data_IF_511740346112
#
_entry.id   IF_511740346112
#
_cell.length_a   1.000
_cell.length_b   1.000
_cell.length_c   1.000
_cell.angle_alpha   90.00
_cell.angle_beta   90.00
_cell.angle_gamma   90.00
#
_symmetry.space_group_name_H-M   'P 1'
#
loop_
_entity.id
_entity.type
_entity.pdbx_description
1 polymer ?
#
# COMPACT_ATOMS: atom_id res chain seq x y z
N UNK A 1 19.35 12.22 39.49
CA UNK A 1 20.03 11.83 38.16
C UNK A 1 19.49 12.36 37.13
N UNK A 2 19.93 13.31 36.88
CA UNK A 2 19.70 14.40 35.61
C UNK A 2 19.66 13.32 34.02
N UNK A 3 18.34 13.00 33.60
CA UNK A 3 18.34 12.80 32.83
C UNK A 3 18.71 14.16 31.43
N UNK A 4 20.18 13.59 30.71
CA UNK A 4 20.39 14.63 29.94
C UNK A 4 19.26 14.88 28.32
N UNK A 5 19.00 15.54 28.70
CA UNK A 5 18.11 16.21 27.26
C UNK A 5 18.63 16.15 26.42
N UNK A 6 19.05 14.93 25.37
CA UNK A 6 19.42 15.37 24.11
C UNK A 6 19.09 16.71 23.61
N UNK A 7 19.81 17.46 22.89
CA UNK A 7 19.14 18.74 21.93
C UNK A 7 18.60 17.84 20.37
N UNK A 8 17.65 18.16 20.02
CA UNK A 8 17.26 18.01 18.71
C UNK A 8 18.22 19.07 17.88
N UNK A 9 18.30 18.32 16.86
CA UNK A 9 18.81 19.51 15.72
C UNK A 9 18.00 19.52 14.37
N UNK A 10 17.52 20.81 13.98
CA UNK A 10 17.05 20.53 12.41
C UNK A 10 17.91 21.43 11.57
N UNK A 11 18.09 20.56 10.43
CA UNK A 11 18.32 21.45 9.25
C UNK A 11 17.27 21.82 8.26
N UNK A 12 17.07 22.95 8.15
CA UNK A 12 16.13 23.36 6.99
C UNK A 12 16.69 23.61 5.97
N UNK A 13 16.53 23.03 4.53
CA UNK A 13 17.06 23.70 3.24
C UNK A 13 15.95 24.28 2.26
N UNK A 14 16.75 25.22 1.84
CA UNK A 14 15.62 25.80 0.73
C UNK A 14 16.58 26.04 -0.14
N UNK A 15 15.94 26.99 -1.49
CA UNK A 15 16.82 27.08 -2.84
C UNK A 15 17.84 28.21 -2.46
N UNK A 16 17.24 28.96 -1.50
CA UNK A 16 18.26 30.22 -1.03
C UNK A 16 19.45 30.35 0.26
N UNK A 17 18.96 29.32 1.09
CA UNK A 17 19.48 29.47 2.33
C UNK A 17 19.46 28.12 2.73
N UNK A 18 20.32 27.35 3.96
CA UNK A 18 20.02 26.43 4.99
C UNK A 18 20.29 27.33 6.28
N UNK A 19 19.09 26.48 7.07
CA UNK A 19 19.01 27.35 8.52
C UNK A 19 19.18 26.04 9.05
N UNK A 20 20.16 26.05 10.43
CA UNK A 20 20.21 24.98 11.52
C UNK A 20 20.02 25.99 12.40
N UNK A 21 18.76 25.18 13.21
CA UNK A 21 18.05 25.28 14.75
C UNK A 21 18.50 24.02 15.62
N UNK A 22 17.99 24.66 17.05
CA UNK A 22 17.71 23.57 17.93
C UNK A 22 17.05 23.91 18.68
N UNK A 23 16.22 22.54 18.72
CA UNK A 23 14.84 22.60 20.11
C UNK A 23 15.33 22.24 20.96
N UNK A 24 14.80 23.17 21.90
CA UNK A 24 15.15 23.25 23.24
C UNK A 24 13.70 22.43 24.23
N UNK A 25 13.99 21.54 24.69
CA UNK A 25 12.85 20.15 24.61
C UNK A 25 11.81 20.84 25.85
N UNK A 26 11.49 22.02 25.61
CA UNK A 26 9.95 22.67 26.21
C UNK A 26 8.82 22.89 24.60
N UNK A 27 8.02 22.13 25.02
CA UNK A 27 7.04 21.91 23.73
C UNK A 27 6.49 23.34 23.19
N UNK A 28 6.52 24.63 23.50
CA UNK A 28 6.27 25.81 23.36
C UNK A 28 7.02 26.82 22.53
N UNK A 29 8.64 26.58 22.68
CA UNK A 29 9.55 27.57 22.30
C UNK A 29 10.01 27.55 20.98
N UNK A 30 10.03 28.40 19.95
CA UNK A 30 10.20 27.94 18.70
C UNK A 30 11.90 27.71 18.74
N UNK A 31 11.98 27.02 17.55
CA UNK A 31 13.53 26.28 17.31
C UNK A 31 14.49 27.50 17.57
N UNK A 32 15.17 27.32 18.45
CA UNK A 32 16.56 28.77 18.85
C UNK A 32 17.18 28.37 16.99
N UNK A 33 17.78 29.30 16.12
CA UNK A 33 18.04 29.76 15.67
C UNK A 33 19.77 29.46 15.82
N UNK A 34 20.51 28.03 15.58
CA UNK A 34 21.91 28.43 15.68
C UNK A 34 22.80 29.01 14.50
N UNK A 35 22.59 28.52 13.45
CA UNK A 35 23.39 29.28 12.59
C UNK A 35 22.06 29.24 10.63
N UNK A 36 22.82 30.03 10.11
CA UNK A 36 22.12 30.49 8.97
C UNK A 36 23.09 30.99 7.83
N UNK A 37 23.04 29.99 6.31
CA UNK A 37 24.23 30.33 5.67
C UNK A 37 23.51 30.24 4.37
N UNK A 38 23.35 31.51 3.69
CA UNK A 38 22.95 31.77 2.12
C UNK A 38 23.78 30.79 1.73
N UNK A 39 23.28 30.37 0.48
CA UNK A 39 23.57 29.63 -1.00
C UNK A 39 23.75 30.97 -1.75
N UNK A 40 24.77 30.92 -2.52
CA UNK A 40 25.17 31.82 -3.33
C UNK A 40 24.31 31.37 -5.10
N UNK A 41 24.57 31.93 -5.75
CA UNK A 41 24.48 31.85 -6.72
C UNK A 41 25.23 31.06 -7.79
N UNK A 42 24.63 29.52 -8.45
CA UNK A 42 25.85 28.71 -9.28
C UNK A 42 24.90 27.45 -9.15
N UNK A 43 25.30 26.52 -9.38
CA UNK A 43 25.42 24.94 -9.57
C UNK A 43 24.55 24.88 -8.04
N UNK A 44 23.36 24.20 -7.91
CA UNK A 44 22.44 23.80 -6.61
C UNK A 44 23.70 22.80 -5.55
N UNK A 45 24.00 21.94 -6.61
CA UNK A 45 24.64 20.85 -5.71
C UNK A 45 26.14 21.21 -5.53
N UNK A 46 26.31 22.45 -6.09
CA UNK A 46 28.19 22.55 -5.56
C UNK A 46 27.67 23.71 -4.59
N UNK A 47 26.90 24.61 -4.57
CA UNK A 47 26.95 25.77 -3.42
C UNK A 47 25.76 24.90 -1.96
N UNK A 48 25.19 23.87 -2.33
CA UNK A 48 24.78 23.22 -1.45
C UNK A 48 25.93 22.29 -0.70
N UNK A 49 26.53 21.31 -1.11
CA UNK A 49 27.88 20.94 -0.49
C UNK A 49 28.57 21.97 0.31
N UNK A 50 29.31 23.41 -0.60
CA UNK A 50 29.96 24.12 -0.15
C UNK A 50 28.56 25.02 1.13
N UNK A 51 27.65 25.05 1.02
CA UNK A 51 27.22 25.65 2.38
C UNK A 51 27.05 24.83 3.65
N UNK A 52 26.76 23.53 3.46
CA UNK A 52 26.92 21.94 4.26
C UNK A 52 27.77 22.26 5.21
N UNK A 53 29.17 22.61 3.98
CA UNK A 53 30.41 22.48 5.24
C UNK A 53 30.63 22.99 5.94
N UNK A 54 30.12 24.35 5.62
CA UNK A 54 30.37 25.68 6.09
C UNK A 54 29.34 25.99 8.02
N UNK A 55 28.52 25.09 8.20
CA UNK A 55 28.16 25.04 8.91
C UNK A 55 29.13 24.38 10.52
N UNK A 56 29.30 25.45 11.08
CA UNK A 56 30.26 25.48 12.21
C UNK A 56 30.11 23.87 13.31
N UNK A 57 31.20 23.36 13.65
CA UNK A 57 31.31 22.58 14.21
C UNK A 57 30.69 22.73 15.95
N UNK A 58 30.80 23.78 16.27
CA UNK A 58 30.05 24.75 17.15
C UNK A 58 28.87 24.60 17.46
N UNK A 59 28.17 24.88 16.08
CA UNK A 59 26.72 25.10 16.27
C UNK A 59 25.90 23.63 15.59
N UNK A 60 26.63 22.41 15.24
CA UNK A 60 26.32 21.31 14.95
C UNK A 60 27.50 20.00 15.70
N UNK A 61 27.79 19.62 16.47
CA UNK A 61 28.43 18.47 17.06
C UNK A 61 28.31 17.13 16.43
N UNK A 62 29.63 17.02 16.58
CA UNK A 62 29.90 15.08 15.80
C UNK A 62 28.63 14.19 16.04
N UNK A 63 28.24 13.34 16.14
CA UNK A 63 27.15 12.50 16.78
C UNK A 63 25.34 13.06 17.02
N UNK A 64 25.44 14.11 16.17
CA UNK A 64 24.21 14.71 16.97
C UNK A 64 23.14 14.19 16.41
N UNK A 65 22.13 14.15 16.64
CA UNK A 65 20.73 13.38 16.23
C UNK A 65 20.65 15.20 15.56
N UNK A 66 19.75 14.69 14.22
CA UNK A 66 19.20 15.39 12.60
C UNK A 66 17.85 15.63 12.32
N UNK A 67 17.17 16.04 12.43
CA UNK A 67 15.80 16.08 11.76
C UNK A 67 16.23 16.96 10.44
N UNK A 68 16.40 16.64 8.77
CA UNK A 68 16.69 17.13 7.78
C UNK A 68 14.97 17.29 7.16
N UNK A 69 14.39 19.28 6.78
CA UNK A 69 13.36 19.61 6.12
C UNK A 69 13.84 20.41 5.02
N UNK A 70 13.12 19.50 4.10
CA UNK A 70 13.79 20.27 2.48
C UNK A 70 12.18 21.15 2.06
N UNK A 71 12.64 22.33 1.99
CA UNK A 71 11.34 23.06 1.76
C UNK A 71 10.59 22.96 0.15
N UNK A 72 9.36 23.25 -0.25
CA UNK A 72 8.92 22.83 -0.96
C UNK A 72 8.69 23.24 -2.39
N UNK A 73 10.05 24.30 -3.02
CA UNK A 73 10.43 24.32 -4.00
C UNK A 73 11.35 23.42 -4.41
N UNK A 74 11.77 22.61 -3.56
CA UNK A 74 12.96 21.16 -3.78
C UNK A 74 11.92 20.45 -3.78
N UNK A 75 11.09 20.25 -3.61
CA UNK A 75 10.27 19.21 -2.96
C UNK A 75 9.31 18.52 -4.65
N UNK A 76 8.76 17.66 -5.52
CA UNK A 76 7.29 17.81 -5.81
C UNK A 76 6.36 16.76 -4.98
N UNK A 77 5.22 16.71 -4.95
CA UNK A 77 4.33 16.15 -4.35
C UNK A 77 3.61 16.01 -5.09
N UNK A 78 2.62 14.83 -4.93
CA UNK A 78 2.06 14.17 -6.07
C UNK A 78 1.47 12.81 -5.45
N UNK A 79 -0.16 12.81 -5.79
CA UNK A 79 -1.11 11.77 -5.56
C UNK A 79 -0.98 10.65 -6.52
N UNK A 80 -0.88 9.70 -6.26
CA UNK A 80 -0.35 8.11 -6.84
C UNK A 80 -2.08 7.40 -6.93
N UNK A 81 -2.53 7.15 -8.08
CA UNK A 81 -3.60 6.14 -7.69
C UNK A 81 -2.89 4.46 -8.02
N UNK A 82 -3.13 3.56 -7.43
CA UNK A 82 -2.28 2.54 -7.77
C UNK A 82 -2.86 1.71 -8.86
N UNK A 83 -2.38 0.63 -9.21
CA UNK A 83 -3.14 0.14 -9.96
C UNK A 83 -4.17 -1.27 -9.94
N UNK A 84 -4.81 -1.70 -10.25
CA UNK A 84 -5.78 -2.69 -9.95
C UNK A 84 -5.28 -3.76 -9.00
N UNK A 85 -4.29 -4.42 -9.78
CA UNK A 85 -3.70 -5.99 -9.53
C UNK A 85 -2.29 -5.10 -9.01
N UNK A 86 -1.92 -4.14 -8.61
CA UNK A 86 -0.73 -4.04 -7.59
C UNK A 86 -0.52 -5.49 -6.56
N UNK A 87 0.58 -6.48 -6.40
CA UNK A 87 0.33 -7.42 -5.74
C UNK A 87 1.65 -6.80 -4.68
N UNK A 88 2.95 -6.16 -5.36
CA UNK A 88 4.44 -5.72 -4.98
C UNK A 88 4.40 -4.52 -4.89
N UNK A 89 5.36 -3.96 -4.14
CA UNK A 89 5.86 -2.77 -4.02
C UNK A 89 6.86 -2.37 -4.78
N UNK A 90 7.15 -2.95 -5.55
CA UNK A 90 7.69 -2.44 -6.74
C UNK A 90 6.73 -1.96 -8.46
N UNK A 91 5.67 -2.34 -8.45
CA UNK A 91 4.51 -2.55 -8.96
C UNK A 91 4.04 -0.74 -8.42
N UNK A 92 3.85 -0.50 -7.15
CA UNK A 92 4.16 1.03 -6.69
C UNK A 92 4.65 1.71 -7.08
N UNK A 93 5.72 1.76 -6.85
CA UNK A 93 7.08 2.36 -7.28
C UNK A 93 6.94 2.37 -8.74
N UNK A 94 6.32 1.90 -9.71
CA UNK A 94 6.59 1.95 -11.23
C UNK A 94 5.42 2.91 -11.45
N UNK A 95 4.52 2.50 -10.68
CA UNK A 95 3.06 3.32 -10.67
C UNK A 95 3.72 4.66 -10.08
N UNK A 96 4.22 5.00 -9.65
CA UNK A 96 4.67 6.57 -8.51
C UNK A 96 5.37 7.43 -9.57
N UNK A 97 6.55 6.24 -10.55
CA UNK A 97 7.36 7.10 -11.39
C UNK A 97 6.70 6.86 -12.43
N UNK A 98 6.52 6.61 -13.19
CA UNK A 98 4.76 6.98 -14.10
C UNK A 98 4.24 8.11 -13.90
N UNK A 99 3.84 8.20 -13.11
CA UNK A 99 2.99 9.66 -12.61
C UNK A 99 3.62 10.92 -12.52
N UNK A 100 5.01 10.87 -11.64
CA UNK A 100 6.10 11.77 -11.76
C UNK A 100 6.38 11.83 -12.97
N UNK A 101 6.75 11.35 -14.04
CA UNK A 101 7.30 11.40 -15.15
C UNK A 101 5.64 12.32 -15.96
N UNK A 102 4.72 11.89 -15.74
CA UNK A 102 3.57 12.17 -16.79
C UNK A 102 3.11 13.75 -16.30
N UNK A 103 3.14 14.14 -15.02
CA UNK A 103 3.19 14.79 -14.19
C UNK A 103 4.11 16.30 -14.58
N UNK A 104 5.32 15.89 -13.96
CA UNK A 104 6.45 16.91 -14.48
C UNK A 104 7.07 17.05 -15.44
N UNK A 105 7.05 15.83 -16.65
CA UNK A 105 7.58 15.70 -17.68
C UNK A 105 9.43 15.62 -17.40
N UNK A 106 9.60 14.89 -16.32
CA UNK A 106 10.82 14.92 -15.48
C UNK A 106 11.42 13.28 -15.72
N UNK A 107 12.79 13.09 -15.82
CA UNK A 107 13.24 11.48 -15.89
C UNK A 107 13.09 11.08 -14.37
N UNK A 108 12.61 10.32 -13.98
CA UNK A 108 12.50 9.69 -12.76
C UNK A 108 14.09 9.25 -12.23
N UNK A 109 14.96 8.87 -13.06
CA UNK A 109 15.96 8.34 -12.81
C UNK A 109 17.18 9.56 -11.89
N UNK A 110 16.47 10.50 -12.03
CA UNK A 110 17.38 11.75 -11.31
C UNK A 110 16.81 12.20 -10.00
N UNK A 111 15.62 11.42 -9.16
CA UNK A 111 14.83 11.98 -7.97
C UNK A 111 14.61 10.94 -7.17
N UNK A 112 14.60 10.75 -6.68
CA UNK A 112 14.55 9.74 -5.30
C UNK A 112 12.57 9.98 -4.88
N UNK A 113 11.89 9.24 -5.07
CA UNK A 113 10.41 9.05 -4.78
C UNK A 113 10.39 8.34 -3.37
N UNK A 114 9.86 9.06 -2.43
CA UNK A 114 9.24 8.24 -1.51
C UNK A 114 7.77 8.59 -1.28
N UNK A 115 6.95 7.59 -0.26
CA UNK A 115 5.55 7.82 -0.74
C UNK A 115 5.07 6.75 0.48
N UNK A 116 3.65 7.28 0.89
CA UNK A 116 3.21 6.50 1.77
C UNK A 116 2.28 5.30 1.07
N UNK A 117 2.83 4.55 0.49
CA UNK A 117 2.84 3.44 -0.22
C UNK A 117 1.47 2.88 0.30
N UNK A 118 0.42 2.78 -0.73
CA UNK A 118 -0.50 2.02 -0.14
C UNK A 118 -1.46 1.61 -1.37
N UNK A 119 -1.41 0.04 -1.52
CA UNK A 119 -1.77 -0.57 -2.75
C UNK A 119 -3.27 -0.82 -3.11
N UNK A 120 -4.13 0.14 -2.09
CA UNK A 120 -5.84 -0.16 -2.35
C UNK A 120 -6.17 0.97 -2.53
N UNK A 121 -5.60 2.18 -1.79
CA UNK A 121 -6.65 3.76 -2.13
C UNK A 121 -5.28 4.60 -2.58
N UNK A 122 -5.35 5.86 -3.19
CA UNK A 122 -4.50 6.85 -3.85
C UNK A 122 -3.61 7.29 -2.06
N UNK A 123 -2.23 7.35 -2.92
CA UNK A 123 -1.24 7.62 -1.98
C UNK A 123 -0.76 9.22 -2.15
N UNK A 124 -0.39 9.65 -0.93
CA UNK A 124 0.93 10.47 -1.28
C UNK A 124 2.12 10.20 -1.55
N UNK A 125 2.44 10.57 -2.44
CA UNK A 125 4.40 10.79 -2.99
C UNK A 125 5.03 11.76 -3.03
N UNK A 126 6.25 11.65 -2.65
CA UNK A 126 7.17 12.59 -2.48
C UNK A 126 8.43 12.83 -3.27
N UNK A 127 8.86 13.17 -4.21
CA UNK A 127 10.47 13.51 -4.92
C UNK A 127 11.23 14.71 -4.68
N UNK A 128 12.21 13.99 -4.13
CA UNK A 128 13.47 14.56 -4.11
C UNK A 128 14.86 14.43 -5.30
N UNK A 129 15.43 15.26 -6.07
CA UNK A 129 16.76 15.04 -6.86
C UNK A 129 17.59 14.50 -5.71
N UNK A 130 18.20 13.18 -6.24
CA UNK A 130 19.53 12.43 -6.09
C UNK A 130 20.27 13.36 -5.46
N UNK A 131 20.87 14.26 -6.37
CA UNK A 131 21.78 15.12 -6.15
C UNK A 131 22.48 15.48 -4.87
N UNK A 132 20.70 15.97 -4.70
CA UNK A 132 20.33 16.91 -2.90
C UNK A 132 21.01 15.56 -1.91
N UNK A 133 20.41 14.12 -1.97
CA UNK A 133 20.51 13.31 -0.81
C UNK A 133 21.95 13.07 -1.52
N UNK A 134 22.46 13.28 -2.22
CA UNK A 134 23.95 12.51 -2.45
C UNK A 134 25.36 13.85 -1.42
N UNK A 135 24.38 15.14 -1.26
CA UNK A 135 25.11 15.95 -1.29
C UNK A 135 24.93 15.74 0.66
N UNK A 136 23.55 15.53 1.44
CA UNK A 136 23.26 15.10 2.77
C UNK A 136 24.36 13.96 3.13
N UNK A 137 23.89 12.78 2.18
CA UNK A 137 24.69 11.59 2.39
C UNK A 137 26.36 11.59 3.17
N UNK A 138 26.86 12.93 2.27
CA UNK A 138 28.17 13.13 2.37
C UNK A 138 28.23 13.88 3.83
N UNK A 139 27.61 14.80 3.78
CA UNK A 139 27.40 16.15 4.94
C UNK A 139 27.60 15.05 6.62
N UNK A 140 26.30 14.12 6.44
CA UNK A 140 25.78 13.32 7.08
C UNK A 140 27.00 12.32 7.73
N UNK A 141 27.61 11.71 6.78
CA UNK A 141 28.67 10.73 7.04
C UNK A 141 30.26 11.32 7.52
N UNK A 142 30.35 12.77 6.69
CA UNK A 142 31.88 13.59 7.06
C UNK A 142 31.57 13.73 8.91
N UNK A 143 30.37 14.27 9.22
CA UNK A 143 30.35 14.31 10.54
C UNK A 143 29.87 13.33 11.81
N UNK A 144 29.37 12.06 11.25
CA UNK A 144 28.55 11.49 11.68
C UNK A 144 27.55 11.21 12.15
N UNK A 145 26.96 12.39 11.83
CA UNK A 145 25.40 12.51 12.22
C UNK A 145 24.62 11.57 12.49
N UNK A 146 23.22 11.07 13.64
CA UNK A 146 22.43 10.40 13.42
C UNK A 146 21.59 11.26 13.15
N UNK A 147 20.95 11.00 11.59
CA UNK A 147 19.79 11.43 10.63
C UNK A 147 17.99 10.71 10.97
N UNK A 148 17.73 11.65 11.87
CA UNK A 148 16.11 10.90 12.54
C UNK A 148 14.82 10.64 11.36
N UNK A 149 15.59 11.79 10.02
CA UNK A 149 14.29 11.57 8.91
C UNK A 149 14.69 13.11 8.39
N UNK A 150 14.13 12.38 6.92
CA UNK A 150 14.37 13.72 6.02
C UNK A 150 12.91 14.00 5.48
N UNK A 151 12.67 14.99 5.57
CA UNK A 151 10.76 15.33 5.27
C UNK A 151 10.96 16.73 4.55
N UNK A 152 9.47 16.39 3.88
CA UNK A 152 9.18 18.02 3.17
C UNK A 152 8.49 18.68 3.88
N UNK A 153 8.62 19.62 3.94
CA UNK A 153 8.05 20.65 4.88
C UNK A 153 7.16 20.97 4.89
N UNK A 154 6.05 20.81 3.75
CA UNK A 154 4.97 20.90 3.73
C UNK A 154 4.11 19.54 4.54
N UNK A 155 4.88 18.65 4.47
CA UNK A 155 4.28 17.34 5.42
C UNK A 155 4.64 17.78 6.85
N UNK A 156 6.04 17.75 6.91
CA UNK A 156 6.43 18.12 8.39
C UNK A 156 5.97 18.72 9.41
N UNK A 157 5.69 19.69 8.57
CA UNK A 157 4.29 21.19 9.63
C UNK A 157 3.04 20.65 9.78
N UNK A 158 2.51 19.59 8.99
CA UNK A 158 1.13 19.11 9.51
C UNK A 158 1.17 17.92 9.78
N UNK A 159 2.27 16.65 10.15
CA UNK A 159 2.50 15.75 10.76
C UNK A 159 2.38 15.90 11.67
N UNK A 160 2.38 16.78 13.00
CA UNK A 160 2.37 17.11 14.40
C UNK A 160 0.88 17.63 14.75
N UNK A 161 0.35 18.30 13.34
CA UNK A 161 -1.09 19.03 14.07
C UNK A 161 -2.23 18.06 13.48
N UNK A 162 -2.00 17.03 13.63
CA UNK A 162 -3.00 15.85 13.03
C UNK A 162 -4.27 16.24 14.09
N UNK A 163 -4.05 16.37 15.48
CA UNK A 163 -4.85 16.25 16.37
C UNK A 163 -6.15 17.34 16.18
N UNK A 164 -5.87 18.43 15.54
CA UNK A 164 -6.40 19.51 15.14
C UNK A 164 -7.33 19.49 14.09
N UNK A 165 -7.33 18.48 13.57
CA UNK A 165 -7.98 18.34 12.25
C UNK A 165 -9.32 17.83 12.40
N UNK A 166 -10.70 18.40 11.86
CA UNK A 166 -11.86 17.54 11.94
C UNK A 166 -11.63 15.94 11.72
N UNK A 167 -12.69 14.69 11.93
CA UNK A 167 -12.52 13.66 12.36
C UNK A 167 -13.44 13.52 11.31
N UNK A 168 -14.92 14.38 10.83
CA UNK A 168 -15.60 13.91 10.04
C UNK A 168 -16.00 14.85 8.79
N UNK A 169 -15.34 15.60 8.31
CA UNK A 169 -14.95 16.70 6.90
C UNK A 169 -13.42 16.58 6.70
N UNK A 170 -13.42 17.11 5.61
CA UNK A 170 -12.19 17.41 4.73
C UNK A 170 -11.90 18.76 5.23
N UNK A 171 -10.26 18.55 5.07
CA UNK A 171 -9.98 19.44 6.14
C UNK A 171 -8.88 19.99 4.87
N UNK A 172 -8.79 21.67 4.55
CA UNK A 172 -8.15 22.71 3.85
C UNK A 172 -6.80 22.78 4.57
N UNK A 173 -5.48 21.91 4.37
CA UNK A 173 -3.83 22.74 4.81
C UNK A 173 -3.52 23.40 3.81
N UNK A 174 -3.64 24.38 4.12
CA UNK A 174 -2.05 25.46 3.67
C UNK A 174 -0.83 25.44 4.71
N UNK A 175 -0.16 25.25 3.32
CA UNK A 175 1.72 25.59 3.74
C UNK A 175 2.13 26.43 3.29
N UNK A 176 2.48 27.40 4.20
CA UNK A 176 3.28 28.75 3.00
C UNK A 176 4.77 28.84 3.26
N UNK A 177 5.47 28.67 2.34
CA UNK A 177 6.98 29.13 2.07
C UNK A 177 7.34 30.46 1.26
N UNK A 178 7.11 31.87 1.81
CA UNK A 178 7.21 33.03 1.28
C UNK A 178 5.82 32.64 -0.20
N UNK A 179 6.48 32.59 -1.33
CA UNK A 179 5.16 32.88 -2.49
C UNK A 179 4.81 31.00 -3.06
N UNK A 180 5.35 29.93 -2.55
CA UNK A 180 4.86 28.48 -2.35
C UNK A 180 4.13 28.37 -1.10
N UNK A 181 2.86 28.08 -2.17
CA UNK A 181 1.73 27.60 -1.29
C UNK A 181 1.67 25.91 -1.97
N UNK A 182 1.69 25.00 -0.71
CA UNK A 182 1.10 23.42 -0.87
C UNK A 182 -0.40 23.71 -0.44
N UNK A 183 -1.11 23.09 -1.07
CA UNK A 183 -2.59 23.05 -0.24
C UNK A 183 -2.95 21.32 -0.80
N UNK A 184 -3.09 20.82 0.21
CA UNK A 184 -3.68 19.23 0.81
C UNK A 184 -5.26 19.92 0.97
N UNK A 185 -5.84 18.87 0.61
CA UNK A 185 -7.38 18.52 1.17
C UNK A 185 -7.26 16.84 1.77
N UNK A 186 -7.41 16.88 3.00
CA UNK A 186 -7.38 15.80 3.57
C UNK A 186 -8.40 15.32 4.70
N UNK A 187 -8.91 14.25 4.92
CA UNK A 187 -9.08 13.41 6.28
C UNK A 187 -8.18 13.29 7.22
N UNK A 188 -8.65 12.83 8.47
CA UNK A 188 -7.86 12.02 9.38
C UNK A 188 -7.09 10.71 8.82
N UNK A 189 -7.28 10.62 7.46
CA UNK A 189 -6.77 8.92 6.97
C UNK A 189 -5.55 9.39 6.21
N UNK A 190 -6.18 10.31 5.14
CA UNK A 190 -6.01 10.14 3.63
C UNK A 190 -5.76 11.76 3.20
N UNK A 191 -5.15 11.67 2.61
CA UNK A 191 -5.34 12.93 1.01
C UNK A 191 -5.76 12.73 -0.09
N UNK A 192 -7.05 13.36 -0.31
CA UNK A 192 -7.85 13.53 -1.25
C UNK A 192 -7.36 13.95 -2.26
N UNK A 193 -6.95 15.34 -2.29
CA UNK A 193 -6.51 15.82 -3.24
C UNK A 193 -5.14 16.81 -2.92
N UNK A 194 -4.22 17.54 -3.85
CA UNK A 194 -2.75 18.17 -3.75
C UNK A 194 -2.42 19.04 -4.56
N UNK A 195 -1.90 20.55 -4.59
CA UNK A 195 -2.09 21.37 -5.31
C UNK A 195 -0.89 22.26 -4.94
N UNK A 196 0.43 22.44 -5.52
CA UNK A 196 1.52 23.13 -5.02
C UNK A 196 1.12 24.71 -6.34
N UNK A 197 1.09 26.03 -5.34
CA UNK A 197 0.81 27.05 -6.82
C UNK A 197 1.75 28.03 -5.68
N UNK A 198 1.99 28.83 -6.90
CA UNK A 198 2.63 30.16 -6.49
C UNK A 198 1.76 31.32 -6.34
N UNK A 199 1.91 31.78 -4.66
CA UNK A 199 0.82 32.95 -4.32
C UNK A 199 1.49 34.04 -4.49
N UNK A 200 1.21 34.95 -4.90
CA UNK A 200 1.37 36.60 -4.58
C UNK A 200 1.08 36.77 -3.01
N UNK A 201 1.85 37.95 -2.77
CA UNK A 201 1.35 38.27 -1.46
C UNK A 201 0.04 38.86 -1.45
N UNK A 202 -1.03 39.06 -2.36
CA UNK A 202 -2.49 39.54 -2.42
C UNK A 202 -3.42 38.62 -1.78
N UNK A 203 -3.31 37.52 -2.19
CA UNK A 203 -4.09 36.70 -1.50
C UNK A 203 -3.97 36.15 0.29
N UNK A 204 -2.99 37.13 1.08
CA UNK A 204 -2.59 36.91 1.85
C UNK A 204 -3.05 38.30 2.66
N UNK A 205 -3.59 39.50 1.97
CA UNK A 205 -4.02 40.38 2.77
C UNK A 205 -5.26 40.91 3.48
N UNK A 206 -6.00 39.65 2.87
CA UNK A 206 -7.20 39.71 3.65
C UNK A 206 -8.24 38.48 3.57
N UNK A 207 -9.22 37.84 4.66
CA UNK A 207 -9.34 36.42 4.36
C UNK A 207 -10.62 36.94 3.30
N UNK A 208 -10.89 37.87 2.61
CA UNK A 208 -11.77 37.48 1.54
C UNK A 208 -11.26 37.24 0.49
N UNK A 209 -9.59 38.04 0.48
CA UNK A 209 -8.86 37.77 -1.01
C UNK A 209 -8.37 35.86 -0.44
N UNK A 210 -8.37 35.31 0.45
CA UNK A 210 -8.07 34.17 0.75
C UNK A 210 -8.84 33.13 0.30
N UNK A 211 -9.86 33.89 0.63
CA UNK A 211 -11.40 32.73 0.23
C UNK A 211 -11.21 33.12 -1.29
N UNK A 212 -11.45 34.18 -1.95
CA UNK A 212 -11.40 33.75 -3.20
C UNK A 212 -10.18 32.95 -4.24
N UNK A 213 -8.79 33.00 -3.46
CA UNK A 213 -7.88 32.50 -3.89
C UNK A 213 -7.99 30.63 -3.50
N UNK A 214 -8.64 30.23 -2.59
CA UNK A 214 -9.35 28.98 -1.87
C UNK A 214 -10.47 28.80 -3.10
N UNK A 215 -11.19 29.48 -3.43
CA UNK A 215 -12.06 29.16 -4.06
C UNK A 215 -11.98 28.58 -5.51
N UNK A 216 -10.83 29.06 -5.89
CA UNK A 216 -10.37 29.35 -7.20
C UNK A 216 -9.88 27.50 -7.58
N UNK A 217 -8.92 27.76 -6.41
CA UNK A 217 -8.32 26.24 -6.63
C UNK A 217 -8.82 24.69 -5.82
N UNK A 218 -10.36 25.35 -4.87
CA UNK A 218 -11.38 24.01 -5.32
C UNK A 218 -12.12 23.83 -6.36
N UNK A 219 -12.13 24.71 -7.40
CA UNK A 219 -13.37 24.34 -8.15
C UNK A 219 -12.42 23.90 -9.41
N UNK A 220 -10.77 24.39 -9.48
CA UNK A 220 -9.54 23.27 -10.17
C UNK A 220 -9.63 22.05 -9.47
N UNK A 221 -9.85 21.84 -8.11
CA UNK A 221 -9.74 20.69 -7.58
C UNK A 221 -10.93 19.43 -7.87
N UNK A 222 -12.26 20.18 -8.30
CA UNK A 222 -13.69 19.65 -8.41
C UNK A 222 -13.70 19.45 -6.65
N UNK A 223 -13.70 20.25 -6.15
CA UNK A 223 -14.12 20.54 -4.67
C UNK A 223 -14.75 21.62 -4.17
N UNK A 224 -15.88 21.16 -3.59
CA UNK A 224 -16.46 22.20 -2.41
C UNK A 224 -15.18 22.86 -1.73
N UNK A 225 -15.73 24.29 -1.38
CA UNK A 225 -15.29 25.27 -0.64
C UNK A 225 -15.06 24.96 0.83
N UNK A 226 -14.30 25.00 1.79
CA UNK A 226 -13.95 24.63 2.71
C UNK A 226 -14.88 25.48 3.40
N UNK A 227 -15.62 25.15 4.85
CA UNK A 227 -16.51 26.21 5.98
C UNK A 227 -15.09 26.53 6.81
N UNK A 228 -13.82 26.11 6.67
CA UNK A 228 -12.86 25.99 7.80
C UNK A 228 -11.60 25.18 6.82
N UNK A 229 -10.50 26.42 7.23
CA UNK A 229 -9.10 26.13 6.48
C UNK A 229 -7.89 26.18 7.58
N UNK A 230 -7.54 25.44 7.64
CA UNK A 230 -5.73 25.33 8.23
C UNK A 230 -4.75 25.99 7.78
N UNK A 231 -4.18 27.32 8.32
CA UNK A 231 -2.68 28.00 7.82
C UNK A 231 -1.14 27.39 8.51
N UNK A 232 0.04 27.40 7.34
CA UNK A 232 0.75 27.03 8.70
C UNK A 232 2.40 28.04 7.59
N UNK A 233 3.15 28.27 8.13
CA UNK A 233 4.56 28.84 7.27
C UNK A 233 4.69 30.17 7.60
N UNK A 234 4.53 30.93 6.78
CA UNK A 234 4.79 32.41 6.94
C UNK A 234 3.63 33.00 6.35
N UNK A 235 2.30 33.12 7.48
CA UNK A 235 1.36 33.18 7.40
C UNK A 235 1.45 34.95 8.25
N UNK A 236 0.54 35.96 7.90
CA UNK A 236 0.71 36.60 8.50
C UNK A 236 -0.25 37.00 9.57
N UNK A 237 0.08 37.78 10.36
CA UNK A 237 -0.55 37.44 11.90
C UNK A 237 -1.77 38.19 11.83
N UNK A 238 -2.39 39.14 10.84
CA UNK A 238 -3.86 39.66 10.71
C UNK A 238 -4.17 37.98 10.33
N UNK A 239 -3.95 37.05 9.83
CA UNK A 239 -4.57 36.09 9.25
C UNK A 239 -5.15 34.88 9.87
N UNK A 240 -3.77 34.61 11.26
CA UNK A 240 -3.92 33.47 12.26
C UNK A 240 -5.27 33.04 12.79
N UNK A 241 -6.25 34.14 13.27
CA UNK A 241 -7.58 33.83 13.35
C UNK A 241 -8.35 34.92 12.39
N UNK A 242 -8.88 34.41 11.28
CA UNK A 242 -9.54 35.18 10.83
C UNK A 242 -11.01 34.68 10.38
N UNK A 243 -12.28 35.44 10.15
CA UNK A 243 -13.76 34.51 10.01
C UNK A 243 -14.31 35.48 8.58
N UNK A 244 -14.76 35.29 7.74
CA UNK A 244 -15.63 36.08 6.76
C UNK A 244 -16.83 34.97 7.23
N UNK A 245 -18.11 35.97 6.42
CA UNK A 245 -19.50 34.45 6.24
C UNK A 245 -19.13 33.28 6.06
N UNK A 246 -18.38 33.03 4.98
CA UNK A 246 -18.04 32.00 3.79
C UNK A 246 -17.41 31.12 4.41
N UNK A 247 -16.27 31.81 5.14
CA UNK A 247 -14.65 30.61 5.72
C UNK A 247 -14.17 31.14 6.78
N UNK A 248 -14.09 30.44 7.69
CA UNK A 248 -12.72 30.65 8.63
C UNK A 248 -11.48 29.97 8.58
N UNK A 249 -10.63 30.76 8.68
CA UNK A 249 -9.12 30.33 8.52
C UNK A 249 -8.07 30.35 9.98
N UNK A 250 -7.29 29.50 9.95
CA UNK A 250 -6.89 29.40 11.34
C UNK A 250 -5.77 28.83 11.39
N UNK A 251 -4.58 29.95 11.88
CA UNK A 251 -3.56 28.81 12.43
C UNK A 251 -3.63 28.37 13.58
N UNK A 252 -3.70 26.98 13.47
CA UNK A 252 -2.99 25.69 14.58
C UNK A 252 -2.60 26.58 15.71
N UNK A 253 -2.95 26.71 17.08
CA UNK A 253 -1.63 26.91 18.44
C UNK A 253 -1.37 25.39 18.68
N UNK A 254 0.01 25.06 18.41
CA UNK A 254 0.77 24.10 18.87
C UNK A 254 -0.32 23.69 20.26
N UNK A 255 -0.01 22.50 20.58
CA UNK A 255 -0.77 21.87 21.92
C UNK A 255 0.89 22.12 23.34
N UNK A 256 0.52 22.36 24.07
CA UNK A 256 1.57 22.62 25.44
C UNK A 256 2.36 21.15 25.32
N UNK A 257 1.81 20.08 24.94
CA UNK A 257 1.97 18.78 25.62
C UNK A 257 2.08 17.75 24.20
N UNK A 258 3.81 17.41 24.02
CA UNK A 258 3.34 16.23 23.16
C UNK A 258 3.19 15.25 23.83
N UNK A 259 2.29 14.69 23.73
CA UNK A 259 1.80 13.02 24.18
C UNK A 259 2.79 12.21 23.41
N UNK A 260 3.11 10.88 24.25
CA UNK A 260 4.13 9.90 23.62
C UNK A 260 3.27 9.14 22.15
N UNK A 261 1.73 9.41 22.84
CA UNK A 261 0.52 8.56 21.42
C UNK A 261 0.42 9.47 20.30
N UNK A 262 0.72 10.67 20.16
CA UNK A 262 0.61 11.41 18.77
C UNK A 262 0.30 10.31 17.38
N UNK A 263 -0.95 10.44 17.54
CA UNK A 263 -1.29 9.39 15.66
C UNK A 263 -0.95 10.12 14.71
N UNK A 264 0.27 10.01 13.95
CA UNK A 264 0.24 10.64 13.05
C UNK A 264 -0.50 9.96 11.71
N UNK A 265 -0.60 10.81 11.25
CA UNK A 265 -1.39 10.13 9.81
C UNK A 265 -0.36 9.54 8.66
N UNK A 266 -0.29 8.24 8.40
CA UNK A 266 0.77 7.82 7.54
C UNK A 266 0.61 8.91 6.39
N UNK A 267 -0.27 9.37 5.82
CA UNK A 267 0.46 9.91 4.12
C UNK A 267 1.19 11.08 4.78
N UNK A 268 1.36 11.48 5.73
CA UNK A 268 2.23 12.42 5.87
C UNK A 268 3.64 11.88 6.58
N UNK A 269 3.89 10.84 6.62
CA UNK A 269 5.09 10.13 7.25
C UNK A 269 5.80 9.50 5.96
N UNK A 270 6.14 10.51 5.32
CA UNK A 270 7.20 9.89 4.01
C UNK A 270 8.01 11.10 4.32
N UNK A 271 9.51 9.55 4.50
CA UNK A 271 10.95 9.43 4.77
C UNK A 271 12.07 10.02 3.50
N UNK A 272 12.60 10.33 3.28
CA UNK A 272 13.36 10.19 2.16
C UNK A 272 14.95 9.36 2.47
N UNK A 273 15.17 9.07 3.74
CA UNK A 273 16.54 8.60 4.20
C UNK A 273 16.57 7.19 3.07
N UNK A 274 17.62 6.84 2.66
CA UNK A 274 17.99 5.77 2.16
C UNK A 274 18.02 4.68 3.13
N UNK A 275 17.44 3.36 2.86
CA UNK A 275 17.15 2.32 3.72
C UNK A 275 15.62 1.59 4.11
N UNK A 276 15.12 0.58 4.55
CA UNK A 276 13.98 0.20 4.36
C UNK A 276 13.23 1.17 5.32
N UNK A 277 12.22 1.62 4.44
CA UNK A 277 11.20 2.18 4.61
C UNK A 277 9.88 1.96 5.87
N UNK A 278 10.47 1.02 5.86
CA UNK A 278 9.53 -0.31 7.38
C UNK A 278 10.01 -0.24 8.37
N UNK A 279 10.59 0.62 9.16
CA UNK A 279 10.77 0.64 11.15
C UNK A 279 8.84 0.25 10.76
N UNK A 280 8.86 -0.67 10.93
CA UNK A 280 7.89 -2.00 11.64
C UNK A 280 8.39 -1.65 13.16
N UNK A 281 7.57 0.18 13.95
CA UNK A 281 7.73 0.18 15.13
C UNK A 281 7.46 -1.45 16.00
N UNK A 282 8.85 -1.99 16.26
CA UNK A 282 8.19 -3.34 16.94
C UNK A 282 7.58 -2.54 18.45
N UNK A 283 6.09 -2.64 18.27
CA UNK A 283 6.02 -2.45 19.77
C UNK A 283 6.12 -3.56 20.57
N UNK A 284 5.93 -2.79 21.64
CA UNK A 284 5.85 -4.44 22.70
C UNK A 284 4.96 -5.50 22.37
N UNK A 285 3.84 -5.04 21.67
CA UNK A 285 2.71 -5.69 21.92
C UNK A 285 3.41 -6.63 20.16
N UNK A 286 4.28 -6.10 19.44
CA UNK A 286 4.69 -6.95 18.18
C UNK A 286 5.59 -7.71 18.39
N UNK A 287 6.46 -7.33 19.65
CA UNK A 287 7.27 -8.79 20.33
C UNK A 287 6.99 -9.58 20.97
N UNK A 288 5.58 -9.22 21.52
CA UNK A 288 4.92 -10.30 22.67
C UNK A 288 4.41 -11.67 21.51
N UNK A 289 3.48 -10.83 20.22
CA UNK A 289 3.01 -11.16 19.39
C UNK A 289 4.11 -12.04 18.23
N UNK A 290 5.29 -11.93 18.39
CA UNK A 290 6.57 -12.88 17.90
C UNK A 290 7.22 -13.98 18.54
N UNK A 291 6.90 -13.62 20.27
CA UNK A 291 7.50 -14.45 20.64
C UNK A 291 6.27 -16.05 21.10
N UNK A 292 4.97 -14.97 20.77
CA UNK A 292 4.11 -16.15 20.88
C UNK A 292 3.38 -17.28 19.51
N UNK A 293 3.81 -16.59 18.86
CA UNK A 293 3.91 -17.10 17.15
C UNK A 293 5.39 -18.07 17.24
N UNK A 294 6.28 -17.76 18.01
CA UNK A 294 7.48 -18.90 17.84
C UNK A 294 7.50 -19.71 18.58
N UNK A 295 6.23 -20.01 20.09
CA UNK A 295 5.55 -20.75 21.09
C UNK A 295 5.00 -21.66 20.06
N UNK A 296 4.31 -21.29 19.54
CA UNK A 296 3.21 -21.70 18.37
C UNK A 296 4.00 -22.71 17.47
N UNK A 297 4.55 -22.22 17.01
CA UNK A 297 5.82 -23.05 16.11
C UNK A 297 6.15 -24.14 16.82
N UNK A 298 7.00 -23.95 18.42
CA UNK A 298 7.21 -25.03 18.46
C UNK A 298 6.46 -26.56 19.05
N UNK A 299 5.28 -25.84 19.72
CA UNK A 299 4.62 -26.67 20.21
C UNK A 299 4.04 -27.33 18.98
N UNK A 300 3.44 -26.89 17.57
CA UNK A 300 3.50 -27.52 16.11
C UNK A 300 4.64 -28.55 16.21
N UNK A 301 5.91 -28.41 16.32
CA UNK A 301 6.86 -28.91 15.84
C UNK A 301 7.78 -30.14 16.78
N UNK A 302 6.59 -29.89 18.00
CA UNK A 302 6.58 -31.00 18.92
C UNK A 302 5.94 -31.97 18.84
N UNK A 303 4.57 -31.15 18.45
CA UNK A 303 3.47 -32.24 18.12
C UNK A 303 3.93 -33.36 16.77
N UNK A 304 4.52 -33.10 16.14
CA UNK A 304 4.92 -33.53 14.76
C UNK A 304 5.69 -34.45 14.52
N UNK A 305 6.84 -34.15 15.93
CA UNK A 305 8.17 -34.98 16.59
C UNK A 305 7.07 -36.36 16.98
N UNK A 306 6.30 -35.57 17.64
CA UNK A 306 5.14 -37.08 18.76
C UNK A 306 4.52 -37.98 17.67
N UNK A 307 4.07 -37.63 17.13
CA UNK A 307 3.30 -37.83 15.65
C UNK A 307 4.31 -38.67 15.07
N UNK A 308 5.23 -38.83 14.51
CA UNK A 308 5.79 -39.44 14.15
C UNK A 308 6.54 -40.35 14.54
N UNK A 309 6.97 -40.16 16.10
CA UNK A 309 7.46 -41.25 16.61
C UNK A 309 6.43 -42.26 17.14
N UNK A 310 5.29 -41.80 17.34
CA UNK A 310 4.08 -42.91 17.09
C UNK A 310 3.94 -43.81 16.28
N UNK A 311 4.18 -43.10 14.89
CA UNK A 311 3.78 -43.88 13.86
C UNK A 311 4.58 -45.23 13.34
N UNK A 312 6.36 -44.72 13.53
CA UNK A 312 7.13 -45.52 13.53
C UNK A 312 7.03 -46.89 14.57
N UNK A 313 6.28 -46.74 15.78
CA UNK A 313 6.08 -47.57 16.70
C UNK A 313 5.12 -48.03 16.32
N UNK A 314 3.98 -47.64 15.40
CA UNK A 314 2.93 -48.47 14.76
C UNK A 314 3.36 -49.24 13.99
N UNK A 315 4.17 -49.04 12.96
CA UNK A 315 4.70 -49.76 11.95
C UNK A 315 5.90 -50.83 12.09
N UNK A 316 6.57 -50.29 13.31
CA UNK A 316 7.21 -51.82 14.33
C UNK A 316 6.31 -52.74 14.43
N UNK A 317 5.17 -52.39 14.97
CA UNK A 317 4.08 -53.24 15.37
C UNK A 317 3.37 -53.85 14.40
N UNK A 318 3.17 -53.04 13.68
CA UNK A 318 2.53 -53.98 12.32
C UNK A 318 3.68 -54.63 11.57
N UNK A 319 4.72 -53.95 10.90
CA UNK A 319 5.83 -55.48 10.36
C UNK A 319 6.22 -56.38 11.13
N UNK A 320 5.80 -56.67 12.64
CA UNK A 320 5.95 -58.16 13.42
C UNK A 320 4.89 -58.99 12.94
N UNK A 321 3.18 -58.17 13.11
CA UNK A 321 2.27 -58.79 13.07
C UNK A 321 2.39 -59.50 11.88
N UNK A 322 2.82 -58.81 10.61
CA UNK A 322 2.90 -58.89 9.70
C UNK A 322 3.98 -60.25 9.32
N UNK A 323 4.81 -59.71 10.17
CA UNK A 323 6.15 -61.57 9.97
C UNK A 323 6.00 -62.88 10.50
N UNK A 324 4.90 -62.43 11.50
CA UNK A 324 4.13 -63.73 12.25
C UNK A 324 2.81 -64.34 11.36
N UNK A 325 2.12 -63.41 10.79
CA UNK A 325 0.97 -64.00 9.38
C UNK A 325 2.23 -64.75 8.44
N UNK A 326 3.25 -63.99 8.20
CA UNK A 326 3.99 -64.75 6.79
C UNK A 326 4.09 -65.78 7.37
N UNK A 327 5.14 -66.31 8.39
CA UNK A 327 5.33 -67.00 9.10
C UNK A 327 4.41 -68.40 9.41
N UNK A 328 3.10 -68.16 9.29
CA UNK A 328 2.18 -69.21 9.60
C UNK A 328 1.33 -69.42 8.16
N UNK A 329 1.78 -68.75 7.28
CA UNK A 329 1.22 -68.94 5.50
C UNK A 329 1.97 -69.65 5.10
N UNK A 330 1.40 -71.04 4.45
CA UNK A 330 2.69 -71.80 3.60
C UNK A 330 2.32 -71.43 2.38
N UNK A 331 2.94 -71.23 1.67
CA UNK A 331 3.42 -70.36 0.03
C UNK A 331 2.04 -71.10 -0.61
N UNK A 332 1.39 -70.15 -0.81
CA UNK A 332 0.52 -70.62 -2.13
C UNK A 332 0.94 -69.90 -3.76
N UNK A 333 1.90 -71.20 -4.45
CA UNK A 333 1.80 -70.90 -5.22
C UNK A 333 1.49 -69.83 -6.11
N UNK A 334 2.08 -68.54 -6.80
CA UNK A 334 1.67 -67.53 -7.18
C UNK A 334 1.48 -68.16 -8.70
N UNK A 335 0.33 -68.35 -9.35
CA UNK A 335 0.35 -68.22 -10.92
C UNK A 335 0.83 -66.53 -11.37
N UNK A 336 1.63 -66.99 -12.27
CA UNK A 336 2.47 -65.20 -12.95
C UNK A 336 1.11 -64.91 -13.17
N UNK A 337 1.16 -63.67 -12.77
CA UNK A 337 0.13 -62.59 -13.16
C UNK A 337 1.21 -61.91 -14.49
N UNK A 338 0.57 -61.95 -15.52
CA UNK A 338 0.86 -61.46 -17.00
C UNK A 338 1.29 -59.90 -16.64
N UNK A 339 2.00 -59.54 -17.05
CA UNK A 339 2.17 -57.64 -16.97
C UNK A 339 1.23 -56.78 -17.64
N UNK A 340 0.67 -56.28 -17.19
CA UNK A 340 -0.14 -55.16 -17.78
C UNK A 340 -0.15 -54.43 -18.53
N UNK A 341 0.03 -54.46 -19.85
CA UNK A 341 0.42 -53.29 -20.72
C UNK A 341 0.24 -51.96 -20.34
N UNK A 342 1.35 -51.23 -20.67
CA UNK A 342 1.36 -49.76 -20.30
C UNK A 342 -0.07 -48.93 -20.43
N UNK A 343 -0.60 -49.74 -21.90
CA UNK A 343 -1.99 -48.79 -22.60
C UNK A 343 -2.65 -49.19 -22.04
N UNK A 344 -3.22 -50.27 -21.20
CA UNK A 344 -4.56 -50.98 -20.55
C UNK A 344 -4.00 -50.11 -19.21
N UNK A 345 -2.90 -50.16 -18.28
CA UNK A 345 -3.20 -49.15 -16.79
C UNK A 345 -3.56 -47.76 -17.24
N UNK A 346 -2.71 -47.00 -18.44
CA UNK A 346 -3.44 -45.48 -18.72
C UNK A 346 -4.94 -45.96 -19.32
N UNK A 347 -5.39 -46.69 -19.39
CA UNK A 347 -6.96 -46.26 -20.18
C UNK A 347 -8.10 -46.77 -18.15
N UNK A 348 -7.57 -47.59 -17.50
CA UNK A 348 -8.14 -48.05 -16.44
C UNK A 348 -7.61 -46.72 -15.42
N UNK A 349 -6.61 -46.20 -15.27
CA UNK A 349 -6.02 -45.31 -14.56
C UNK A 349 -7.25 -43.94 -15.09
N UNK A 350 -7.52 -43.36 -16.34
CA UNK A 350 -8.34 -42.72 -17.04
C UNK A 350 -9.61 -42.83 -16.37
N UNK A 351 -10.06 -44.19 -16.63
CA UNK A 351 -11.17 -44.53 -16.11
C UNK A 351 -11.65 -44.28 -14.31
N UNK A 352 -10.65 -44.71 -13.63
CA UNK A 352 -10.64 -44.62 -12.38
C UNK A 352 -11.02 -42.56 -12.07
N UNK A 353 -10.28 -42.17 -12.59
CA UNK A 353 -9.55 -40.68 -12.40
C UNK A 353 -11.88 -39.89 -12.59
N UNK A 354 -11.69 -40.54 -13.84
CA UNK A 354 -13.20 -40.03 -14.28
C UNK A 354 -14.11 -40.94 -13.36
N UNK A 355 -14.50 -41.67 -12.49
CA UNK A 355 -14.87 -42.00 -11.44
C UNK A 355 -14.95 -41.64 -10.28
N UNK A 356 -13.69 -40.68 -10.12
CA UNK A 356 -13.54 -39.93 -8.69
C UNK A 356 -13.86 -38.84 -8.71
N UNK A 357 -14.53 -38.42 -9.51
CA UNK A 357 -14.98 -36.99 -9.94
C UNK A 357 -16.05 -36.64 -8.53
N UNK A 358 -16.38 -35.96 -8.14
CA UNK A 358 -17.59 -35.02 -7.00
C UNK A 358 -18.91 -34.96 -7.77
N UNK A 359 -19.15 -36.19 -9.05
CA UNK A 359 -20.30 -35.88 -9.98
C UNK A 359 -21.69 -35.47 -9.64
N UNK A 360 -21.98 -36.11 -7.78
CA UNK A 360 -22.76 -35.09 -7.07
C UNK A 360 -23.53 -33.90 -6.70
N UNK A 361 -22.14 -33.18 -6.64
CA UNK A 361 -22.18 -31.51 -6.33
C UNK A 361 -22.28 -30.95 -7.88
N UNK A 362 -21.53 -31.83 -8.76
CA UNK A 362 -21.26 -30.84 -9.73
C UNK A 362 -22.13 -30.76 -10.37
N UNK A 363 -23.07 -31.99 -10.88
CA UNK A 363 -24.09 -31.65 -11.08
C UNK A 363 -25.69 -31.20 -10.75
N UNK A 364 -25.90 -31.23 -9.30
CA UNK A 364 -26.73 -30.51 -7.80
C UNK A 364 -26.21 -29.07 -8.47
N UNK A 365 -25.31 -28.53 -8.47
CA UNK A 365 -25.13 -27.27 -8.80
C UNK A 365 -25.49 -26.65 -10.23
N UNK A 366 -25.30 -27.13 -11.68
CA UNK A 366 -25.62 -27.09 -12.45
C UNK A 366 -26.98 -26.96 -12.38
N UNK A 367 -27.62 -28.24 -11.90
CA UNK A 367 -29.66 -28.16 -12.17
C UNK A 367 -29.56 -27.36 -11.51
N UNK A 368 -29.66 -26.74 -10.30
CA UNK A 368 -30.34 -25.91 -9.56
C UNK A 368 -29.62 -24.49 -10.08
N UNK A 369 -28.81 -24.31 -11.21
CA UNK A 369 -28.12 -22.88 -11.77
C UNK A 369 -29.28 -22.59 -12.93
N UNK A 370 -29.70 -24.07 -13.50
CA UNK A 370 -30.41 -23.80 -14.93
C UNK A 370 -31.80 -23.91 -14.92
N UNK A 371 -32.22 -22.08 -15.83
CA UNK A 371 -33.68 -22.34 -15.47
C UNK A 371 -34.42 -22.98 -16.19
N UNK A 372 -35.41 -22.70 -16.15
CA UNK A 372 -36.38 -23.63 -17.62
C UNK A 372 -36.34 -23.00 -18.69
N UNK A 373 -35.98 -22.13 -19.12
CA UNK A 373 -35.79 -21.17 -20.31
C UNK A 373 -34.37 -21.88 -20.98
N UNK A 374 -33.50 -22.24 -20.33
CA UNK A 374 -31.95 -22.74 -21.10
C UNK A 374 -32.08 -24.21 -20.94
N UNK A 375 -31.78 -24.59 -22.41
CA UNK A 375 -31.77 -26.12 -22.50
C UNK A 375 -29.88 -26.58 -22.28
N UNK A 376 -29.88 -27.10 -21.41
CA UNK A 376 -28.49 -27.88 -21.11
C UNK A 376 -28.36 -28.99 -22.09
N UNK A 377 -27.05 -29.00 -23.17
CA UNK A 377 -27.14 -29.85 -24.20
C UNK A 377 -26.48 -31.09 -24.15
N UNK A 378 -25.11 -30.13 -23.20
CA UNK A 378 -23.95 -31.12 -22.67
C UNK A 378 -22.96 -31.07 -21.98
N UNK A 379 -22.65 -31.70 -21.31
CA UNK A 379 -21.48 -31.40 -20.08
C UNK A 379 -20.58 -32.09 -19.99
N UNK A 380 -19.03 -32.04 -20.27
CA UNK A 380 -17.92 -32.57 -20.38
C UNK A 380 -16.69 -32.40 -19.08
N UNK A 381 -16.28 -32.56 -18.36
CA UNK A 381 -15.58 -32.23 -16.95
C UNK A 381 -14.47 -33.27 -17.39
N UNK A 382 -13.61 -31.91 -17.41
CA UNK A 382 -12.13 -32.70 -17.28
C UNK A 382 -11.33 -32.84 -15.88
N UNK A 383 -10.76 -34.18 -15.61
CA UNK A 383 -10.68 -34.36 -14.54
C UNK A 383 -9.12 -33.95 -13.72
N UNK A 384 -8.53 -33.18 -15.32
CA UNK A 384 -6.96 -33.21 -15.14
C UNK A 384 -6.56 -31.59 -14.78
N UNK A 385 -7.74 -30.85 -15.36
CA UNK A 385 -8.17 -29.21 -15.50
C UNK A 385 -8.86 -28.70 -14.60
N UNK A 386 -9.72 -29.37 -13.56
CA UNK A 386 -10.85 -29.37 -12.93
C UNK A 386 -11.66 -28.49 -13.51
N UNK A 387 -11.86 -28.67 -14.90
CA UNK A 387 -12.70 -27.79 -16.20
C UNK A 387 -14.33 -28.33 -16.06
N UNK A 388 -15.05 -28.10 -16.51
CA UNK A 388 -16.28 -28.35 -16.76
C UNK A 388 -16.50 -27.63 -17.58
N UNK A 389 -17.04 -28.05 -18.85
CA UNK A 389 -17.21 -27.38 -20.31
C UNK A 389 -18.72 -27.95 -20.37
N UNK A 390 -19.83 -26.66 -21.17
CA UNK A 390 -20.96 -27.25 -20.70
C UNK A 390 -21.09 -26.69 -22.21
N UNK A 391 -22.06 -26.76 -23.11
CA UNK A 391 -23.02 -26.30 -23.98
C UNK A 391 -24.59 -26.26 -23.96
N UNK A 392 -24.72 -24.66 -23.89
CA UNK A 392 -25.92 -24.67 -23.34
C UNK A 392 -27.06 -23.66 -24.54
N UNK A 393 -28.32 -23.67 -24.34
CA UNK A 393 -28.93 -22.80 -25.75
C UNK A 393 -29.92 -21.74 -24.60
N UNK A 394 -29.72 -20.92 -24.99
CA UNK A 394 -31.24 -19.67 -24.03
C UNK A 394 -31.49 -19.08 -25.36
N UNK A 395 -32.95 -18.37 -24.65
CA UNK A 395 -33.62 -17.87 -25.87
C UNK A 395 -32.99 -16.34 -26.46
N UNK A 396 -32.22 -15.48 -25.37
CA UNK A 396 -31.55 -14.59 -26.00
C UNK A 396 -30.15 -14.35 -24.80
N UNK A 397 -29.93 -13.12 -25.19
CA UNK A 397 -27.96 -13.13 -24.99
C UNK A 397 -28.39 -12.55 -23.26
N UNK A 398 -29.16 -12.26 -22.73
CA UNK A 398 -29.78 -11.77 -21.56
C UNK A 398 -29.74 -13.15 -20.57
N UNK A 399 -30.74 -14.13 -20.96
CA UNK A 399 -30.59 -15.31 -20.79
C UNK A 399 -29.40 -16.20 -20.58
N UNK A 400 -28.61 -16.19 -21.51
CA UNK A 400 -27.28 -16.68 -21.14
C UNK A 400 -26.51 -16.01 -19.95
N UNK A 401 -26.62 -14.39 -20.20
CA UNK A 401 -25.39 -13.76 -19.39
C UNK A 401 -26.08 -13.92 -17.70
N UNK A 402 -27.43 -14.33 -17.51
CA UNK A 402 -27.96 -14.57 -16.17
C UNK A 402 -28.06 -16.04 -15.58
N UNK A 403 -27.96 -16.43 -16.46
CA UNK A 403 -27.54 -18.33 -16.23
C UNK A 403 -25.77 -18.65 -16.05
N UNK A 404 -24.73 -17.95 -16.44
CA UNK A 404 -23.43 -17.83 -16.27
C UNK A 404 -23.20 -16.96 -14.78
N UNK A 405 -23.99 -15.74 -14.89
CA UNK A 405 -23.80 -15.32 -13.52
C UNK A 405 -24.18 -16.21 -11.95
N UNK A 406 -25.29 -16.82 -13.01
CA UNK A 406 -25.74 -17.64 -11.38
C UNK A 406 -25.05 -18.84 -10.84
N UNK A 407 -24.86 -19.39 -12.25
CA UNK A 407 -23.47 -20.85 -11.94
C UNK A 407 -22.31 -20.40 -11.15
N UNK A 408 -21.82 -18.86 -11.63
CA UNK A 408 -20.67 -18.38 -10.85
C UNK A 408 -20.83 -18.09 -9.50
N UNK A 409 -22.30 -17.41 -8.92
CA UNK A 409 -22.61 -17.59 -7.58
C UNK A 409 -22.18 -18.86 -6.77
N UNK A 410 -23.02 -19.92 -7.59
CA UNK A 410 -22.45 -20.92 -6.61
C UNK A 410 -21.24 -21.74 -6.36
N UNK A 411 -20.98 -21.51 -5.21
CA UNK A 411 -19.64 -21.58 -4.35
C UNK A 411 -18.44 -22.82 -4.38
N UNK A 412 -18.60 -23.35 -5.91
CA UNK A 412 -18.20 -24.58 -6.00
C UNK A 412 -17.12 -24.46 -7.21
N UNK A 413 -17.94 -23.26 -7.78
CA UNK A 413 -17.33 -22.99 -9.36
C UNK A 413 -16.34 -21.57 -8.84
N UNK A 414 -15.03 -22.01 -9.17
CA UNK A 414 -14.18 -20.34 -9.05
C UNK A 414 -14.31 -19.17 -10.02
N UNK A 415 -14.30 -19.76 -11.31
CA UNK A 415 -14.82 -19.05 -12.25
C UNK A 415 -15.17 -19.76 -13.31
N UNK A 416 -16.42 -19.10 -14.17
CA UNK A 416 -17.33 -19.46 -15.20
C UNK A 416 -16.93 -18.55 -16.50
N UNK A 417 -16.35 -18.96 -17.82
CA UNK A 417 -16.02 -18.23 -18.84
C UNK A 417 -16.75 -18.34 -19.91
N UNK A 418 -17.57 -17.52 -20.78
CA UNK A 418 -17.86 -18.09 -21.83
C UNK A 418 -16.89 -18.38 -22.98
N UNK A 419 -17.00 -19.50 -23.51
CA UNK A 419 -15.69 -19.87 -24.46
C UNK A 419 -16.54 -19.57 -26.07
N UNK A 420 -17.76 -19.60 -26.51
CA UNK A 420 -17.98 -19.38 -27.52
C UNK A 420 -19.71 -19.21 -27.23
N UNK A 421 -20.51 -18.44 -28.65
CA UNK A 421 -22.11 -18.30 -28.69
C UNK A 421 -21.71 -17.85 -29.73
N UNK A 422 -22.61 -18.50 -30.31
CA UNK A 422 -23.82 -18.41 -32.14
C UNK A 422 -25.32 -18.66 -31.90
N UNK A 423 -25.88 -18.07 -33.28
CA UNK A 423 -27.07 -17.95 -33.08
C UNK A 423 -27.72 -19.33 -33.90
N UNK A 424 -28.10 -19.90 -33.26
CA UNK A 424 -28.80 -21.22 -34.11
C UNK A 424 -29.82 -21.07 -35.21
N UNK A 425 -29.27 -20.91 -36.25
CA UNK A 425 -30.70 -20.70 -37.71
C UNK A 425 -30.88 -22.05 -38.15
N UNK A 426 -30.83 -22.92 -37.59
CA UNK A 426 -31.69 -23.92 -37.74
C UNK A 426 -32.45 -24.55 -37.39
N UNK A 427 -32.87 -24.04 -35.65
CA UNK A 427 -33.82 -23.75 -35.24
C UNK A 427 -34.92 -23.05 -35.18
N UNK A 428 -36.24 -23.14 -35.57
CA UNK A 428 -37.50 -21.68 -35.87
C UNK A 428 -37.44 -20.76 -34.66
N UNK A 429 -36.82 -21.40 -33.42
CA UNK A 429 -36.60 -19.98 -32.44
C UNK A 429 -35.78 -19.16 -32.30
N UNK A 430 -34.70 -19.72 -33.03
CA UNK A 430 -33.40 -19.12 -33.59
C UNK A 430 -32.93 -18.46 -31.68
N UNK A 431 -32.84 -19.84 -31.29
CA UNK A 431 -32.01 -19.53 -29.47
C UNK A 431 -30.88 -19.44 -29.74
N UNK A 432 -29.67 -18.55 -29.04
CA UNK A 432 -28.73 -18.40 -28.86
C UNK A 432 -27.66 -19.71 -28.43
N UNK A 433 -26.84 -20.29 -29.02
CA UNK A 433 -25.85 -21.43 -28.25
C UNK A 433 -25.03 -20.96 -28.42
N UNK A 434 -24.44 -21.56 -27.09
CA UNK A 434 -23.10 -20.99 -26.09
C UNK A 434 -22.72 -22.13 -25.66
N UNK A 435 -21.32 -22.06 -25.45
CA UNK A 435 -20.43 -23.03 -24.84
C UNK A 435 -19.90 -22.14 -23.68
N UNK A 436 -19.71 -22.71 -22.49
CA UNK A 436 -18.85 -22.09 -21.35
C UNK A 436 -17.67 -22.80 -20.96
N UNK A 437 -16.90 -23.07 -20.04
CA UNK A 437 -15.36 -23.33 -19.59
C UNK A 437 -15.81 -22.94 -17.84
N UNK A 438 -16.20 -23.40 -16.81
CA UNK A 438 -16.60 -23.60 -15.30
C UNK A 438 -15.34 -24.36 -14.58
N UNK A 439 -14.78 -23.66 -13.84
CA UNK A 439 -13.26 -24.23 -13.03
C UNK A 439 -13.95 -24.05 -11.72
N UNK A 440 -13.94 -25.54 -11.11
CA UNK A 440 -14.40 -25.98 -9.72
C UNK A 440 -13.48 -26.16 -9.27
N UNK A 441 -13.13 -26.00 -7.45
CA UNK A 441 -12.47 -26.21 -6.52
C UNK A 441 -12.66 -26.94 -5.47
N UNK A 442 -11.48 -27.86 -5.83
CA UNK A 442 -11.68 -29.48 -4.91
C UNK A 442 -11.77 -28.71 -3.17
N UNK A 443 -13.02 -28.91 -2.73
CA UNK A 443 -13.63 -28.35 -1.66
C UNK A 443 -12.97 -28.11 -0.11
N UNK A 444 -12.36 -27.66 0.07
CA UNK A 444 -11.34 -27.84 0.95
C UNK A 444 -12.15 -28.52 2.21
N UNK A 445 -12.14 -29.83 2.50
CA UNK A 445 -12.14 -30.86 3.72
C UNK A 445 -12.16 -29.93 5.10
#
# INVERSE_FOLDING_TARGET
MSLFKRKEFVLTISQTDLRLSALTGHGDEQPELLQSVDLQAGSYAQVLRAGLMSIGPTALPRHACISIVVSSPLVRLFLVTPPSNAAALDDLKGAASLRFSTLYGLKPEDWHIAAAWDSRHPFLAAAVRETLLDALAGFVGARKLRVQRIAAAPLEVWRRDVDVLSPSSENWLLSREGTAVTLLVCDKRRVHALRSVQWPNEPWQSISALYEAIQLEAMRLDRQVPTVAYGRGDVPAELEISTSPEMTFQVPKRPRRITVWQRHLPSFDIDFRPGPTVRAKVTRSSFAACVAMLLCIGIVAGESVHIRMQRTQVESRTASVRARIAARQKPITNEASLPIKADQAASVNKAISQLNLPWRQLLRDVEASTPKEIALLSIEPDAKRNVLKGTAEAPDSAGMLAYLTQLRSRGHFESVLLARHELNEQDPMHPLRFQFEANWSEGRK
#
